data_IF_773263527658
#
_entry.id   IF_773263527658
#
_cell.length_a   1.000
_cell.length_b   1.000
_cell.length_c   1.000
_cell.angle_alpha   90.00
_cell.angle_beta   90.00
_cell.angle_gamma   90.00
#
_symmetry.space_group_name_H-M   'P 1'
#
loop_
_entity.id
_entity.type
_entity.pdbx_description
1 polymer ?
#
# COMPACT_ATOMS: atom_id res chain seq x y z
N UNK A 1 4.28 -15.55 -81.33
CA UNK A 1 5.06 -14.41 -80.09
C UNK A 1 3.83 -14.75 -79.13
N UNK A 2 4.04 -15.74 -78.28
CA UNK A 2 5.03 -14.92 -76.68
C UNK A 2 3.87 -14.23 -76.37
N UNK A 3 3.51 -14.49 -74.59
CA UNK A 3 2.60 -13.29 -73.65
C UNK A 3 2.00 -14.47 -72.73
N UNK A 4 3.09 -15.09 -71.88
CA UNK A 4 2.08 -15.69 -70.48
C UNK A 4 2.33 -14.53 -70.01
N UNK A 5 1.06 -14.46 -69.43
CA UNK A 5 0.62 -13.22 -68.06
C UNK A 5 1.01 -14.22 -67.25
N UNK A 6 2.25 -14.06 -65.90
CA UNK A 6 2.56 -14.15 -64.97
C UNK A 6 2.35 -13.36 -63.74
N UNK A 7 0.89 -13.63 -63.11
CA UNK A 7 0.43 -12.44 -62.20
C UNK A 7 0.73 -12.90 -60.82
N UNK A 8 1.53 -12.39 -60.75
CA UNK A 8 2.83 -11.97 -59.22
C UNK A 8 1.57 -11.89 -57.79
N UNK A 9 1.22 -13.13 -57.32
CA UNK A 9 0.30 -12.75 -55.91
C UNK A 9 1.04 -12.22 -54.95
N UNK A 10 1.19 -10.72 -54.42
CA UNK A 10 2.23 -10.21 -53.56
C UNK A 10 1.34 -11.02 -52.31
N UNK A 11 1.68 -12.00 -51.17
CA UNK A 11 1.69 -11.73 -50.08
C UNK A 11 1.63 -11.23 -49.28
N UNK A 12 0.43 -10.32 -48.56
CA UNK A 12 1.10 -9.05 -47.45
C UNK A 12 1.38 -10.15 -46.07
N UNK A 13 2.80 -9.91 -45.77
CA UNK A 13 2.34 -10.63 -44.39
C UNK A 13 2.53 -9.46 -43.58
N UNK A 14 1.11 -9.84 -43.01
CA UNK A 14 0.50 -8.65 -41.43
C UNK A 14 1.46 -9.57 -40.50
N UNK A 15 2.69 -8.75 -40.63
CA UNK A 15 3.33 -8.56 -39.01
C UNK A 15 2.85 -8.04 -38.02
N UNK A 16 1.35 -9.05 -37.17
CA UNK A 16 1.15 -8.27 -36.44
C UNK A 16 2.34 -8.08 -35.20
N UNK A 17 2.03 -7.11 -34.45
CA UNK A 17 2.55 -6.55 -33.48
C UNK A 17 2.30 -7.33 -32.28
N UNK A 18 2.76 -8.40 -31.89
CA UNK A 18 2.80 -9.49 -30.38
C UNK A 18 2.39 -8.52 -29.57
N UNK A 19 1.67 -7.55 -28.66
CA UNK A 19 1.51 -6.78 -27.53
C UNK A 19 1.79 -8.01 -26.52
N UNK A 20 3.06 -8.03 -26.03
CA UNK A 20 3.60 -8.70 -25.23
C UNK A 20 3.28 -8.52 -23.64
N UNK A 21 2.91 -9.34 -23.22
CA UNK A 21 2.38 -8.81 -21.80
C UNK A 21 3.46 -8.55 -20.42
N UNK A 22 3.46 -7.37 -19.58
CA UNK A 22 4.14 -6.62 -19.16
C UNK A 22 5.01 -7.65 -18.17
N UNK A 23 5.94 -7.84 -17.72
CA UNK A 23 6.83 -8.20 -16.55
C UNK A 23 6.31 -7.80 -15.28
N UNK A 24 6.21 -8.11 -14.09
CA UNK A 24 6.13 -7.82 -12.55
C UNK A 24 6.72 -6.65 -12.25
N UNK A 25 8.42 -6.46 -13.04
CA UNK A 25 9.37 -5.58 -13.02
C UNK A 25 9.20 -4.29 -13.53
N UNK A 26 8.28 -4.45 -14.95
CA UNK A 26 7.56 -3.29 -15.30
C UNK A 26 6.71 -2.52 -14.73
N UNK A 27 5.54 -3.30 -14.08
CA UNK A 27 4.29 -3.37 -13.67
C UNK A 27 4.32 -2.32 -12.41
N UNK A 28 5.86 -2.91 -11.44
CA UNK A 28 6.00 -2.26 -10.18
C UNK A 28 7.01 -1.09 -10.27
N UNK A 29 7.05 -0.74 -11.37
CA UNK A 29 7.91 1.13 -11.81
C UNK A 29 6.96 1.93 -11.51
N UNK A 30 5.64 2.02 -11.73
CA UNK A 30 4.97 3.26 -11.20
C UNK A 30 4.70 3.48 -9.65
N UNK A 31 4.89 2.38 -9.18
CA UNK A 31 4.84 2.09 -7.52
C UNK A 31 5.97 2.83 -6.82
N UNK A 32 7.47 3.00 -7.17
CA UNK A 32 8.60 3.20 -6.83
C UNK A 32 8.62 4.84 -6.98
N UNK A 33 7.92 5.72 -7.71
CA UNK A 33 8.00 7.08 -8.44
C UNK A 33 7.41 7.80 -7.09
N UNK A 34 6.29 7.44 -6.06
CA UNK A 34 5.76 7.59 -5.10
C UNK A 34 6.28 7.15 -3.39
N UNK A 35 6.50 5.74 -3.49
CA UNK A 35 6.65 4.81 -2.31
C UNK A 35 8.18 4.82 -2.41
N UNK A 36 9.01 5.66 -3.42
CA UNK A 36 10.56 5.23 -3.48
C UNK A 36 11.20 4.04 -3.72
N UNK A 37 12.57 4.17 -4.53
CA UNK A 37 13.00 3.02 -4.75
C UNK A 37 13.56 1.99 -3.91
N UNK A 38 13.48 2.77 -2.42
CA UNK A 38 14.11 1.41 -1.22
C UNK A 38 13.05 1.62 -0.05
N UNK A 39 11.72 1.81 -0.72
CA UNK A 39 10.66 2.00 0.25
C UNK A 39 10.49 3.31 1.10
N UNK A 40 11.75 4.06 0.45
CA UNK A 40 11.54 5.62 1.11
C UNK A 40 10.49 6.61 0.28
N UNK A 41 9.50 7.15 1.00
CA UNK A 41 8.48 7.38 0.31
C UNK A 41 8.93 9.04 0.06
N UNK A 42 8.47 9.65 -1.11
CA UNK A 42 8.64 10.73 -1.47
C UNK A 42 8.44 11.78 -0.86
N UNK A 43 7.09 11.97 -0.29
CA UNK A 43 6.31 12.69 0.68
C UNK A 43 5.91 11.88 2.06
N UNK A 44 6.05 12.21 3.17
CA UNK A 44 5.86 11.84 4.37
C UNK A 44 4.36 11.16 4.55
N UNK A 45 3.27 11.81 3.87
CA UNK A 45 2.04 11.13 3.62
C UNK A 45 1.58 10.29 3.04
N UNK A 46 3.07 9.40 2.05
CA UNK A 46 2.50 8.38 0.89
C UNK A 46 3.48 7.09 2.10
N UNK A 47 2.76 5.88 2.36
CA UNK A 47 3.07 5.12 2.88
C UNK A 47 4.15 4.11 2.34
N UNK A 48 4.98 3.49 3.69
CA UNK A 48 5.87 2.58 3.40
C UNK A 48 5.37 1.39 2.89
N UNK A 49 5.32 0.84 1.86
CA UNK A 49 4.55 -0.76 0.82
C UNK A 49 5.91 -1.87 1.57
N UNK A 50 7.10 -1.35 0.99
CA UNK A 50 8.24 -2.63 1.36
C UNK A 50 7.47 -3.30 2.51
N UNK A 51 8.43 -4.64 2.50
CA UNK A 51 7.46 -5.52 3.68
C UNK A 51 6.99 -5.24 4.50
N UNK A 52 5.71 -4.93 3.56
CA UNK A 52 4.33 -5.10 4.15
C UNK A 52 3.53 -6.37 4.06
N UNK A 53 2.44 -6.51 4.37
CA UNK A 53 1.40 -7.99 4.58
C UNK A 53 0.90 -8.01 3.24
N UNK A 54 1.67 -8.80 2.15
CA UNK A 54 0.85 -9.64 1.06
C UNK A 54 -0.94 -9.33 1.01
N UNK A 55 -1.21 -9.70 1.67
CA UNK A 55 -2.88 -9.87 2.01
C UNK A 55 -3.38 -8.68 1.81
N UNK A 56 -2.46 -7.54 2.75
CA UNK A 56 -2.74 -6.11 3.34
C UNK A 56 -2.85 -5.42 1.76
N UNK A 57 -1.59 -5.42 2.03
CA UNK A 57 -1.37 -5.27 0.19
C UNK A 57 -2.36 -4.87 -1.29
N UNK A 58 -2.57 -6.32 -0.84
CA UNK A 58 -3.78 -6.83 -2.80
C UNK A 58 -4.92 -6.34 -1.70
N UNK A 59 -5.77 -6.45 -0.45
CA UNK A 59 -6.82 -5.57 -0.15
C UNK A 59 -7.09 -3.83 -0.09
N UNK A 60 -5.69 -3.43 0.23
CA UNK A 60 -5.73 -1.99 -0.47
C UNK A 60 -5.78 -1.69 -1.61
N UNK A 61 -4.90 -2.56 -2.57
CA UNK A 61 -5.19 -2.03 -4.58
C UNK A 61 -6.47 -2.36 -4.50
N UNK A 62 -7.08 -3.37 -4.15
CA UNK A 62 -8.22 -4.05 -4.82
C UNK A 62 -9.59 -3.03 -4.27
N UNK A 63 -9.45 -2.10 -2.96
CA UNK A 63 -10.57 -1.56 -2.64
C UNK A 63 -10.08 0.22 -3.05
N UNK A 64 -9.00 0.36 -3.49
CA UNK A 64 -9.02 1.69 -4.37
C UNK A 64 -9.35 1.39 -5.47
N UNK A 65 -9.12 0.53 -7.08
CA UNK A 65 -10.14 -0.01 -7.37
C UNK A 65 -11.15 -0.14 -7.67
N UNK A 66 -11.53 0.18 -6.50
CA UNK A 66 -13.62 -0.86 -6.35
C UNK A 66 -14.08 0.67 -5.80
N UNK A 67 -12.78 1.80 -5.46
CA UNK A 67 -13.49 2.84 -4.45
C UNK A 67 -13.78 2.76 -3.25
N UNK A 68 -14.21 1.26 -2.97
CA UNK A 68 -14.17 1.13 -1.41
C UNK A 68 -13.38 2.16 -0.13
N UNK A 69 -11.93 2.05 -0.81
CA UNK A 69 -11.13 3.39 -0.43
C UNK A 69 -11.07 4.61 -1.43
N UNK A 70 -11.34 5.57 -0.73
CA UNK A 70 -11.13 6.85 -2.03
C UNK A 70 -9.54 7.46 -2.09
N UNK A 71 -9.48 7.70 -2.70
CA UNK A 71 -8.03 8.83 -3.59
C UNK A 71 -7.69 8.80 -4.65
N UNK A 72 -7.48 10.11 -4.67
CA UNK A 72 -7.52 10.53 -6.27
C UNK A 72 -6.26 10.73 -6.70
N UNK A 73 -5.27 10.28 -6.44
CA UNK A 73 -3.76 9.55 -6.80
C UNK A 73 -3.79 8.01 -7.22
N UNK A 74 -3.87 7.39 -5.76
CA UNK A 74 -4.15 5.77 -6.07
C UNK A 74 -5.13 4.90 -6.61
N UNK A 75 -6.47 6.10 -7.07
CA UNK A 75 -7.64 5.12 -7.80
C UNK A 75 -7.24 4.79 -8.71
N UNK A 76 -6.81 5.78 -9.80
CA UNK A 76 -6.30 5.59 -11.23
C UNK A 76 -5.24 4.88 -11.42
N UNK A 77 -4.53 4.78 -10.46
CA UNK A 77 -3.33 3.93 -10.50
C UNK A 77 -3.85 2.36 -10.27
N UNK A 78 -4.35 2.15 -9.18
CA UNK A 78 -5.28 0.64 -9.29
C UNK A 78 -6.21 -0.14 -10.00
N UNK A 79 -6.64 0.83 -11.23
CA UNK A 79 -7.58 0.34 -12.35
C UNK A 79 -6.72 0.08 -13.30
N UNK A 80 -5.21 0.65 -13.22
CA UNK A 80 -4.39 -0.46 -14.58
C UNK A 80 -4.34 -1.68 -14.35
N UNK A 81 -4.72 -2.35 -12.96
CA UNK A 81 -3.97 -3.59 -12.44
C UNK A 81 -5.31 -4.40 -12.57
N UNK A 82 -5.24 -6.00 -12.97
CA UNK A 82 -6.50 -6.56 -12.74
C UNK A 82 -5.52 -7.67 -11.55
N UNK A 83 -6.91 -8.85 -11.04
CA UNK A 83 -6.44 -9.35 -9.79
C UNK A 83 -5.26 -9.73 -9.67
N UNK A 84 -4.52 -10.48 -11.01
CA UNK A 84 -3.61 -11.48 -10.96
C UNK A 84 -2.27 -10.15 -10.74
N UNK A 85 -2.70 -9.33 -11.44
CA UNK A 85 -1.70 -8.07 -10.89
C UNK A 85 -1.15 -7.88 -9.74
N UNK A 86 -2.38 -7.38 -9.37
CA UNK A 86 -2.79 -6.72 -7.80
C UNK A 86 -2.26 -8.43 -6.93
N UNK A 87 -2.11 -8.85 -6.93
CA UNK A 87 -1.87 -10.36 -6.03
C UNK A 87 -0.28 -10.67 -6.42
N UNK A 88 0.42 -10.43 -7.44
CA UNK A 88 1.87 -10.27 -7.97
C UNK A 88 2.48 -8.83 -7.36
N UNK A 89 2.07 -8.06 -7.58
CA UNK A 89 2.62 -6.76 -6.95
C UNK A 89 2.20 -6.74 -5.75
N UNK A 90 1.62 -7.09 -4.79
CA UNK A 90 1.34 -7.50 -3.68
C UNK A 90 2.02 -8.03 -3.13
N UNK A 91 2.79 -9.52 -3.53
CA UNK A 91 3.70 -10.06 -2.86
C UNK A 91 5.03 -9.60 -3.72
N UNK A 92 5.49 -9.38 -4.59
CA UNK A 92 6.62 -8.31 -4.94
C UNK A 92 7.11 -7.75 -3.80
N UNK A 93 5.80 -6.98 -3.17
CA UNK A 93 6.63 -5.76 -2.44
C UNK A 93 6.49 -6.10 -0.86
N UNK A 94 5.59 -7.12 -0.65
CA UNK A 94 5.73 -7.95 1.05
C UNK A 94 7.46 -8.78 1.35
N UNK A 95 7.89 -8.98 -0.06
CA UNK A 95 8.97 -9.59 0.28
C UNK A 95 10.00 -8.67 0.27
N UNK A 96 10.22 -7.57 0.16
CA UNK A 96 10.98 -6.28 0.38
C UNK A 96 11.59 -6.27 1.44
N UNK A 97 12.80 -5.80 2.10
CA UNK A 97 13.16 -5.49 3.41
C UNK A 97 12.14 -4.16 3.65
N UNK A 98 11.88 -3.84 4.94
CA UNK A 98 11.07 -2.88 5.71
C UNK A 98 12.19 -1.80 5.75
N UNK A 99 12.15 -0.58 5.25
CA UNK A 99 13.05 0.14 4.98
C UNK A 99 13.12 1.23 6.85
N UNK A 100 14.11 1.68 7.46
CA UNK A 100 14.68 2.74 7.63
C UNK A 100 14.41 3.87 7.96
N UNK A 101 13.44 4.37 8.52
CA UNK A 101 12.63 6.25 7.99
C UNK A 101 14.14 7.12 8.86
N UNK A 102 14.76 6.90 9.69
CA UNK A 102 15.06 7.96 10.79
C UNK A 102 14.06 8.55 11.51
N UNK A 103 13.04 7.71 11.75
CA UNK A 103 12.38 8.02 12.87
C UNK A 103 12.89 7.99 13.99
N UNK A 104 12.64 9.31 14.53
CA UNK A 104 13.09 9.37 16.50
C UNK A 104 12.29 8.51 17.27
N UNK A 105 13.05 7.82 17.94
CA UNK A 105 12.05 6.98 19.11
C UNK A 105 11.24 7.81 20.05
N UNK A 106 9.82 7.68 20.34
CA UNK A 106 9.13 8.40 21.57
C UNK A 106 9.52 8.36 22.59
N UNK A 107 9.36 9.96 23.23
CA UNK A 107 10.51 9.71 24.75
C UNK A 107 9.48 8.90 25.75
N UNK A 108 10.08 8.23 26.87
CA UNK A 108 9.50 6.92 27.44
C UNK A 108 8.04 7.38 27.85
N UNK A 109 8.03 9.02 28.42
CA UNK A 109 6.31 9.38 29.12
C UNK A 109 5.25 8.86 27.91
N UNK A 110 5.90 8.87 26.22
CA UNK A 110 4.86 9.14 25.45
C UNK A 110 5.11 7.66 25.19
N UNK A 111 6.11 6.83 25.19
CA UNK A 111 5.55 5.56 24.78
C UNK A 111 4.63 4.32 26.17
N UNK A 112 4.93 4.93 27.37
CA UNK A 112 4.24 4.45 28.11
C UNK A 112 2.72 4.94 28.21
N UNK A 113 2.04 6.02 27.75
CA UNK A 113 1.12 6.80 26.92
C UNK A 113 0.31 5.05 26.25
N UNK A 114 1.16 5.46 25.17
CA UNK A 114 0.82 4.80 23.61
C UNK A 114 0.78 3.11 24.16
N UNK A 115 1.56 2.80 25.05
CA UNK A 115 1.39 1.35 25.12
C UNK A 115 0.44 1.34 26.32
N UNK A 116 -0.33 1.80 26.95
CA UNK A 116 -1.53 1.79 28.37
C UNK A 116 -2.69 1.97 27.00
N UNK A 117 -2.70 3.09 26.32
CA UNK A 117 -4.03 3.39 25.42
C UNK A 117 -3.70 2.12 24.19
N UNK A 118 -3.04 1.53 23.54
CA UNK A 118 -2.91 0.37 22.79
C UNK A 118 -3.44 -0.79 23.47
N UNK A 119 -2.97 -1.19 24.59
CA UNK A 119 -3.27 -2.32 25.42
C UNK A 119 -5.18 -2.06 26.25
N UNK A 120 -5.66 -1.01 26.54
CA UNK A 120 -7.01 -0.39 26.79
C UNK A 120 -8.08 -0.69 25.59
N UNK A 121 -7.36 -0.24 24.36
CA UNK A 121 -8.09 -0.28 23.10
C UNK A 121 -8.12 -1.70 22.27
N UNK A 122 -7.26 -2.86 22.84
CA UNK A 122 -6.55 -4.10 22.08
C UNK A 122 -5.96 -3.76 20.74
N UNK A 123 -5.69 -3.18 20.64
CA UNK A 123 -5.18 -3.16 19.19
C UNK A 123 -3.62 -4.35 19.00
N UNK A 124 -2.83 -4.83 19.57
CA UNK A 124 -2.20 -5.88 19.64
C UNK A 124 -3.06 -7.18 19.10
N UNK A 125 -4.31 -7.29 19.49
CA UNK A 125 -4.91 -8.53 19.24
C UNK A 125 -5.06 -8.51 17.42
N UNK A 126 -4.71 -7.47 17.26
CA UNK A 126 -5.21 -7.72 15.44
C UNK A 126 -3.40 -7.61 14.85
N UNK A 127 -2.84 -6.47 15.09
CA UNK A 127 -1.56 -5.88 15.01
C UNK A 127 -0.67 -6.95 14.94
N UNK A 128 -0.55 -7.60 16.37
CA UNK A 128 0.49 -8.34 17.14
C UNK A 128 1.29 -7.33 18.21
N UNK A 129 2.06 -8.47 18.88
CA UNK A 129 2.44 -7.03 20.15
C UNK A 129 3.59 -6.54 19.53
N UNK A 130 3.99 -6.39 18.41
CA UNK A 130 5.52 -5.52 18.19
C UNK A 130 4.51 -4.64 16.97
N UNK A 131 3.30 -4.46 16.81
CA UNK A 131 2.40 -4.25 15.65
C UNK A 131 2.95 -4.52 13.84
N UNK A 132 3.30 -6.08 14.11
CA UNK A 132 4.10 -5.60 12.54
C UNK A 132 3.14 -6.54 11.66
N UNK A 133 1.86 -6.87 12.37
CA UNK A 133 0.55 -7.15 11.46
C UNK A 133 0.93 -8.54 11.11
N UNK A 134 -0.09 -9.15 10.65
CA UNK A 134 -0.14 -10.59 10.10
C UNK A 134 -1.31 -10.53 8.87
N UNK A 135 -1.20 -11.53 7.64
CA UNK A 135 -2.11 -11.85 6.28
C UNK A 135 -2.68 -10.65 6.19
N UNK A 136 -3.57 -10.29 6.28
CA UNK A 136 -4.69 -8.81 6.16
C UNK A 136 -4.78 -7.95 6.72
N UNK A 137 -4.19 -7.86 8.04
CA UNK A 137 -3.92 -6.70 9.09
C UNK A 137 -2.31 -6.28 9.08
N UNK A 138 -2.21 -4.75 8.62
CA UNK A 138 -1.40 -4.32 8.43
C UNK A 138 -0.41 -4.25 9.68
N UNK A 139 0.90 -3.93 8.85
CA UNK A 139 2.37 -3.60 10.02
C UNK A 139 2.34 -1.77 9.95
N UNK A 140 1.98 -1.71 11.46
CA UNK A 140 2.54 0.02 12.11
C UNK A 140 3.80 0.52 12.43
N UNK A 141 4.75 -0.53 12.74
CA UNK A 141 5.69 -0.41 13.41
C UNK A 141 6.54 0.34 12.48
N UNK A 142 7.49 0.99 12.68
CA UNK A 142 8.36 2.07 11.38
C UNK A 142 7.44 2.61 10.51
N UNK A 143 6.41 2.98 10.52
CA UNK A 143 5.54 3.36 9.61
C UNK A 143 6.07 5.07 9.29
N UNK A 144 5.72 5.88 8.44
CA UNK A 144 5.80 7.03 8.37
C UNK A 144 5.17 8.00 9.78
N UNK A 145 5.37 8.78 9.94
CA UNK A 145 4.47 9.70 11.01
C UNK A 145 3.46 10.42 10.75
N UNK A 146 3.88 10.81 9.38
CA UNK A 146 2.38 11.64 9.33
C UNK A 146 1.45 10.96 8.17
N UNK A 147 1.75 9.57 7.14
CA UNK A 147 0.67 9.00 6.95
C UNK A 147 0.24 8.08 8.22
N UNK A 148 0.46 7.95 9.29
CA UNK A 148 -0.01 7.28 10.54
C UNK A 148 -0.77 8.23 11.17
N UNK A 149 -0.42 9.46 11.81
CA UNK A 149 -1.36 10.48 11.71
C UNK A 149 -2.60 10.99 10.74
N UNK A 150 -2.62 11.08 9.38
CA UNK A 150 -3.55 11.21 8.68
C UNK A 150 -4.36 10.28 8.23
N UNK A 151 -4.20 8.94 8.36
CA UNK A 151 -4.83 7.57 8.31
C UNK A 151 -5.25 7.50 9.56
N UNK A 152 -5.38 7.43 10.64
CA UNK A 152 -5.85 7.65 11.76
C UNK A 152 -6.93 9.04 11.84
N UNK A 153 -6.74 10.01 11.36
CA UNK A 153 -7.61 10.95 10.93
C UNK A 153 -8.68 10.69 9.89
N UNK A 154 -8.21 9.95 8.73
CA UNK A 154 -9.22 9.41 8.17
C UNK A 154 -10.33 8.29 8.21
N UNK A 155 -9.84 7.70 9.09
CA UNK A 155 -10.56 6.69 9.84
C UNK A 155 -11.58 7.18 10.98
N UNK A 156 -11.15 8.41 11.71
CA UNK A 156 -12.23 8.77 12.70
C UNK A 156 -12.99 9.67 12.02
N UNK A 157 -12.84 10.38 10.67
CA UNK A 157 -14.25 10.70 9.93
C UNK A 157 -15.14 9.98 9.50
N UNK A 158 -14.47 8.66 9.28
CA UNK A 158 -14.68 7.60 7.99
C UNK A 158 -14.64 7.62 6.86
N UNK A 159 -13.73 8.75 6.36
CA UNK A 159 -13.27 9.36 5.09
C UNK A 159 -12.67 8.04 4.73
N UNK A 160 -11.77 7.45 5.20
CA UNK A 160 -11.40 5.88 4.89
C UNK A 160 -12.27 5.24 5.53
N UNK A 161 -13.64 4.48 4.68
CA UNK A 161 -14.15 3.90 5.08
C UNK A 161 -14.07 2.12 4.35
N UNK A 162 -13.18 1.68 4.14
CA UNK A 162 -12.88 0.05 3.99
C UNK A 162 -12.86 -0.57 5.38
N UNK A 163 -12.72 0.14 6.27
CA UNK A 163 -12.81 -0.93 7.55
C UNK A 163 -13.64 -0.03 9.13
N UNK A 164 -15.02 -0.17 8.95
CA UNK A 164 -15.85 0.23 9.78
C UNK A 164 -15.05 0.00 11.35
N UNK A 165 -14.82 -1.51 11.48
CA UNK A 165 -14.55 -1.56 12.94
C UNK A 165 -12.97 -0.44 13.25
N UNK A 166 -12.09 -0.72 12.56
CA UNK A 166 -11.13 0.36 12.63
C UNK A 166 -11.39 1.74 13.16
N UNK A 167 -12.24 2.51 12.01
CA UNK A 167 -13.38 3.27 12.22
C UNK A 167 -13.75 3.51 13.41
N UNK A 168 -14.70 2.92 13.98
CA UNK A 168 -15.30 2.79 15.22
C UNK A 168 -13.80 2.65 16.73
N UNK A 169 -12.75 1.93 16.31
CA UNK A 169 -12.24 2.00 17.39
C UNK A 169 -11.13 3.23 17.29
N UNK A 170 -10.96 4.06 16.48
CA UNK A 170 -10.32 5.36 16.34
C UNK A 170 -10.85 6.01 16.57
N UNK A 171 -12.28 5.95 17.07
CA UNK A 171 -13.21 7.05 17.61
C UNK A 171 -13.52 7.14 18.78
N UNK A 172 -13.24 5.95 19.52
CA UNK A 172 -13.77 5.60 20.94
C UNK A 172 -11.83 5.70 21.66
N UNK A 173 -11.03 5.98 21.00
CA UNK A 173 -9.66 6.35 21.43
C UNK A 173 -9.67 7.81 20.93
N UNK A 174 -9.06 8.43 22.95
CA UNK A 174 -8.76 10.12 22.59
C UNK A 174 -7.92 10.32 21.86
N UNK A 175 -8.32 11.94 21.24
CA UNK A 175 -7.15 12.22 20.35
C UNK A 175 -5.69 12.41 20.89
N UNK A 176 -5.54 12.25 22.30
CA UNK A 176 -4.58 12.65 22.52
C UNK A 176 -3.57 11.21 22.84
N UNK A 177 -4.54 10.28 22.85
CA UNK A 177 -3.35 8.68 22.94
C UNK A 177 -3.60 8.29 21.51
N UNK A 178 -3.87 8.79 20.48
CA UNK A 178 -4.14 8.59 19.52
C UNK A 178 -2.97 9.05 18.93
N UNK A 179 -2.13 10.76 19.28
CA UNK A 179 -1.18 11.38 18.93
C UNK A 179 0.24 10.43 19.68
N UNK A 180 -0.04 10.15 21.08
CA UNK A 180 0.68 9.43 21.51
C UNK A 180 1.08 7.98 21.02
N UNK A 181 0.02 7.13 20.44
CA UNK A 181 0.26 5.92 19.58
C UNK A 181 1.06 6.10 18.36
N UNK A 182 0.94 7.32 17.57
CA UNK A 182 1.46 7.47 15.79
C UNK A 182 2.83 7.84 16.49
N UNK A 183 3.13 8.94 17.37
CA UNK A 183 4.82 8.74 17.72
C UNK A 183 5.49 7.60 18.24
N UNK A 184 5.08 6.99 18.93
CA UNK A 184 5.04 5.60 19.28
C UNK A 184 5.43 4.64 18.26
N UNK A 185 4.24 4.51 17.16
CA UNK A 185 4.47 3.51 16.29
C UNK A 185 5.29 4.00 15.07
N UNK A 186 5.39 5.17 14.80
CA UNK A 186 6.84 5.40 13.61
C UNK A 186 8.09 5.44 14.39
N UNK A 187 8.37 5.76 15.58
CA UNK A 187 9.59 5.30 15.98
C UNK A 187 10.31 4.05 16.42
N UNK A 188 9.42 2.67 16.00
CA UNK A 188 9.41 1.96 16.22
C UNK A 188 10.68 0.80 15.54
#
# INVERSE_FOLDING_TARGET
>A
MFGKLMMCSAALLLMGAQARAETIEEKVQVCTGCHGEDGKPVDKTIPTIWGQQAGYLYIQLRDFKRGDRKSEIMQPIATQFERDDMLAIAEYFSQKPWPDLGQPRAPKDVAAKALSASASVGCPACHLDRFQGDGTVPRLAGMGRDYLAKTIADFRTRARGNNPGMSDLMLATSPDDLAALVDYLAGL
#
